data_IF_302226190729
#
_entry.id   IF_302226190729
#
_cell.length_a   1.000
_cell.length_b   1.000
_cell.length_c   1.000
_cell.angle_alpha   90.00
_cell.angle_beta   90.00
_cell.angle_gamma   90.00
#
_symmetry.space_group_name_H-M   'P 1'
#
loop_
_entity.id
_entity.type
_entity.pdbx_description
1 polymer ?
#
# COMPACT_ATOMS: atom_id res chain seq x y z
N UNK A 1 -10.02 -27.92 12.63
CA UNK A 1 -10.58 -26.20 13.43
C UNK A 1 -10.10 -26.83 15.07
N UNK A 2 -10.14 -27.71 16.05
CA UNK A 2 -9.57 -27.76 17.71
C UNK A 2 -8.43 -26.97 17.72
N UNK A 3 -7.67 -27.15 16.72
CA UNK A 3 -6.01 -26.89 17.37
C UNK A 3 -6.46 -25.42 17.39
N UNK A 4 -6.93 -23.94 16.55
CA UNK A 4 -6.49 -23.00 16.38
C UNK A 4 -7.34 -22.28 17.41
N UNK A 5 -9.07 -22.94 18.09
CA UNK A 5 -9.18 -22.10 18.92
C UNK A 5 -8.27 -22.11 20.27
N UNK A 6 -7.89 -23.30 20.20
CA UNK A 6 -7.00 -23.52 21.81
C UNK A 6 -5.24 -22.35 21.56
N UNK A 7 -4.98 -22.55 20.49
CA UNK A 7 -3.63 -21.49 20.65
C UNK A 7 -4.05 -20.33 20.97
N UNK A 8 -5.40 -19.65 20.38
CA UNK A 8 -5.43 -18.18 20.43
C UNK A 8 -5.57 -17.82 21.75
N UNK A 9 -7.27 -18.95 22.15
CA UNK A 9 -7.50 -18.67 23.68
C UNK A 9 -6.99 -18.77 25.02
N UNK A 10 -5.98 -19.59 24.75
CA UNK A 10 -5.44 -19.88 26.14
C UNK A 10 -4.35 -18.90 26.35
N UNK A 11 -3.65 -18.08 25.76
CA UNK A 11 -2.79 -17.24 25.99
C UNK A 11 -3.67 -16.04 26.40
N UNK A 12 -4.81 -15.42 25.88
CA UNK A 12 -5.24 -14.75 26.16
C UNK A 12 -6.33 -14.36 27.44
N UNK A 13 -6.67 -15.54 27.33
CA UNK A 13 -7.27 -16.44 28.95
C UNK A 13 -6.42 -15.93 29.85
N UNK A 14 -4.95 -16.37 29.68
CA UNK A 14 -4.22 -16.23 30.71
C UNK A 14 -3.43 -14.80 31.42
N UNK A 15 -3.79 -14.00 30.04
CA UNK A 15 -3.19 -12.45 30.23
C UNK A 15 -4.57 -11.86 30.99
N UNK A 16 -5.52 -12.32 30.38
CA UNK A 16 -6.87 -11.89 31.42
C UNK A 16 -6.56 -11.89 32.96
N UNK A 17 -6.44 -13.35 33.16
CA UNK A 17 -6.36 -13.41 34.50
C UNK A 17 -5.31 -13.01 35.39
N UNK A 18 -4.28 -12.96 34.56
CA UNK A 18 -3.23 -12.17 34.98
C UNK A 18 -3.51 -10.52 35.66
N UNK A 19 -4.21 -9.73 34.71
CA UNK A 19 -4.64 -8.66 34.90
C UNK A 19 -5.80 -8.20 35.97
N UNK A 20 -6.92 -8.92 36.11
CA UNK A 20 -7.84 -9.47 36.98
C UNK A 20 -8.05 -9.64 38.03
N UNK A 21 -6.46 -10.69 38.48
CA UNK A 21 -6.61 -11.35 39.68
C UNK A 21 -7.86 -12.39 39.65
N UNK A 22 -8.24 -12.75 38.94
CA UNK A 22 -9.98 -13.92 39.42
C UNK A 22 -9.97 -14.35 37.31
N UNK A 23 -10.63 -15.53 37.54
CA UNK A 23 -10.63 -15.92 36.25
C UNK A 23 -12.07 -14.73 35.18
N UNK A 24 -11.30 -14.67 34.46
CA UNK A 24 -11.89 -13.52 33.13
C UNK A 24 -13.32 -14.37 32.72
N UNK A 25 -14.47 -13.30 33.04
CA UNK A 25 -16.13 -14.07 32.18
C UNK A 25 -16.33 -14.25 30.90
N UNK A 26 -16.95 -15.19 30.35
CA UNK A 26 -17.06 -15.82 28.88
C UNK A 26 -17.30 -14.32 28.09
N UNK A 27 -18.03 -13.44 28.91
CA UNK A 27 -18.21 -11.83 27.70
C UNK A 27 -16.52 -10.84 27.66
N UNK A 28 -16.37 -11.25 28.71
CA UNK A 28 -14.43 -10.70 28.74
C UNK A 28 -13.94 -11.05 28.04
N UNK A 29 -13.88 -12.65 27.98
CA UNK A 29 -12.48 -13.43 26.99
C UNK A 29 -12.86 -13.31 25.63
N UNK A 30 -14.87 -13.08 25.77
CA UNK A 30 -15.15 -13.14 24.30
C UNK A 30 -14.71 -11.72 23.45
N UNK A 31 -14.78 -10.79 24.48
CA UNK A 31 -14.24 -9.23 23.52
C UNK A 31 -12.56 -9.20 23.05
N UNK A 32 -11.89 -10.17 24.44
CA UNK A 32 -10.44 -9.88 23.97
C UNK A 32 -10.26 -10.67 22.81
N UNK A 33 -10.76 -11.94 22.93
CA UNK A 33 -10.25 -12.73 21.69
C UNK A 33 -10.72 -11.95 20.47
N UNK A 34 -12.23 -11.60 20.74
CA UNK A 34 -12.71 -10.86 18.82
C UNK A 34 -11.06 -9.84 18.88
N UNK A 35 -10.79 -8.85 19.52
CA UNK A 35 -9.48 -7.76 19.10
C UNK A 35 -8.64 -8.41 19.60
N UNK A 36 -8.07 -9.51 19.56
CA UNK A 36 -6.82 -10.13 19.53
C UNK A 36 -7.18 -10.84 17.77
N UNK A 37 -8.37 -11.45 17.20
CA UNK A 37 -8.32 -11.62 15.67
C UNK A 37 -8.66 -10.79 14.94
N UNK A 38 -9.24 -9.76 15.72
CA UNK A 38 -8.93 -8.28 14.59
C UNK A 38 -8.29 -7.82 14.43
N UNK A 39 -6.70 -7.44 15.54
CA UNK A 39 -5.51 -7.02 15.41
C UNK A 39 -4.79 -8.12 14.63
N UNK A 40 -5.14 -9.17 14.51
CA UNK A 40 -4.28 -10.24 13.86
C UNK A 40 -4.77 -10.10 12.14
N UNK A 41 -5.58 -10.52 12.32
CA UNK A 41 -6.23 -10.01 11.10
C UNK A 41 -6.10 -8.29 10.01
N UNK A 42 -6.04 -7.31 10.98
CA UNK A 42 -5.11 -6.22 10.32
C UNK A 42 -3.40 -6.14 10.12
N UNK A 43 -2.94 -7.04 10.99
CA UNK A 43 -1.27 -7.29 10.72
C UNK A 43 -1.22 -8.04 9.66
N UNK A 44 -1.69 -9.23 9.60
CA UNK A 44 -1.85 -10.32 8.46
C UNK A 44 -1.59 -9.03 6.89
N UNK A 45 -3.21 -8.64 7.17
CA UNK A 45 -3.65 -7.68 6.15
C UNK A 45 -2.12 -6.43 5.87
N UNK A 46 -1.62 -5.75 6.45
CA UNK A 46 -0.48 -4.85 6.52
C UNK A 46 0.78 -5.37 5.79
N UNK A 47 1.17 -7.47 6.20
CA UNK A 47 2.00 -7.29 5.56
C UNK A 47 1.69 -8.02 4.23
N UNK A 48 0.58 -8.48 3.78
CA UNK A 48 0.10 -8.92 2.40
C UNK A 48 0.16 -7.16 1.56
N UNK A 49 -0.37 -6.78 2.54
CA UNK A 49 -0.05 -4.74 1.31
C UNK A 49 1.10 -4.94 1.52
N UNK A 50 2.47 -4.60 2.08
CA UNK A 50 3.93 -4.74 1.82
C UNK A 50 4.34 -5.60 0.88
N UNK A 51 4.04 -7.03 1.17
CA UNK A 51 4.55 -7.68 0.36
C UNK A 51 4.13 -7.33 -1.55
N UNK A 52 2.79 -7.07 -1.76
CA UNK A 52 1.95 -6.65 -2.68
C UNK A 52 3.06 -5.60 -3.22
N UNK A 53 3.06 -4.33 -2.75
CA UNK A 53 3.98 -2.92 -2.84
C UNK A 53 5.46 -3.67 -3.01
N UNK A 54 5.96 -4.65 -2.68
CA UNK A 54 7.72 -4.98 -3.03
C UNK A 54 7.62 -5.19 -3.85
N UNK A 55 6.68 -6.29 -4.60
CA UNK A 55 6.87 -7.20 -5.89
C UNK A 55 6.14 -6.00 -6.79
N UNK A 56 5.45 -5.01 -7.02
CA UNK A 56 5.53 -4.06 -8.13
C UNK A 56 6.02 -2.84 -8.34
N UNK A 57 7.11 -2.56 -7.16
CA UNK A 57 8.02 -1.50 -6.74
C UNK A 57 9.01 -2.23 -8.49
N UNK A 58 9.34 -3.30 -8.38
CA UNK A 58 10.35 -3.66 -10.07
C UNK A 58 9.50 -3.27 -11.46
N UNK A 59 8.11 -3.22 -10.96
CA UNK A 59 7.43 -2.97 -12.47
C UNK A 59 7.18 -1.37 -12.48
N UNK A 60 7.41 -0.84 -11.16
CA UNK A 60 7.62 0.89 -11.44
C UNK A 60 8.72 1.43 -12.32
N UNK A 61 9.85 0.53 -11.69
CA UNK A 61 11.43 0.57 -11.95
C UNK A 61 11.41 0.39 -13.84
N UNK A 62 10.98 -0.94 -14.17
CA UNK A 62 10.97 -1.32 -15.56
C UNK A 62 9.85 0.03 -16.48
N UNK A 63 8.82 0.34 -15.92
CA UNK A 63 8.14 1.38 -16.54
C UNK A 63 8.28 2.56 -17.19
N UNK A 64 9.78 3.24 -15.44
CA UNK A 64 10.59 4.57 -15.89
C UNK A 64 11.36 4.11 -17.25
N UNK A 65 12.65 2.99 -17.24
CA UNK A 65 13.23 2.48 -17.66
C UNK A 65 12.89 2.76 -19.29
N UNK A 66 11.82 2.33 -19.68
CA UNK A 66 10.88 2.12 -20.98
C UNK A 66 10.38 3.49 -21.13
N UNK A 67 9.92 4.19 -21.02
CA UNK A 67 9.36 5.56 -21.00
C UNK A 67 10.27 6.84 -21.07
N UNK A 68 10.97 6.63 -19.92
CA UNK A 68 12.25 7.98 -19.61
C UNK A 68 13.64 7.31 -19.71
N UNK A 69 13.80 6.64 -20.68
CA UNK A 69 15.24 6.24 -20.03
C UNK A 69 16.86 7.49 -19.38
N UNK A 70 16.73 8.67 -20.47
CA UNK A 70 17.55 9.62 -20.11
C UNK A 70 16.86 9.98 -18.84
N UNK A 71 15.68 9.88 -17.74
CA UNK A 71 15.59 10.80 -16.56
C UNK A 71 15.70 9.42 -15.56
N UNK A 72 16.44 7.93 -15.88
CA UNK A 72 16.47 6.81 -15.02
C UNK A 72 17.54 7.26 -14.64
N UNK A 73 18.70 8.13 -14.70
CA UNK A 73 19.65 8.27 -13.94
C UNK A 73 19.77 9.81 -14.13
N UNK A 74 19.27 10.46 -13.77
CA UNK A 74 18.83 12.12 -13.95
C UNK A 74 17.96 12.44 -12.79
N UNK A 75 18.18 13.73 -12.32
CA UNK A 75 17.85 14.36 -10.89
C UNK A 75 16.76 13.90 -10.25
N UNK A 76 16.01 14.23 -11.48
CA UNK A 76 14.45 13.87 -11.31
C UNK A 76 13.92 12.37 -11.38
N UNK A 77 14.89 10.97 -11.14
CA UNK A 77 14.81 9.85 -11.08
C UNK A 77 13.76 9.63 -9.98
N UNK A 78 13.77 10.21 -8.99
CA UNK A 78 13.80 10.21 -7.43
C UNK A 78 12.01 10.60 -7.04
N UNK A 79 11.90 11.61 -8.10
CA UNK A 79 10.24 12.52 -7.98
C UNK A 79 9.33 11.34 -9.01
N UNK A 80 9.93 11.11 -10.09
CA UNK A 80 9.31 9.95 -10.52
C UNK A 80 8.96 8.79 -10.76
N UNK A 81 9.94 7.76 -9.57
CA UNK A 81 9.92 6.91 -8.46
C UNK A 81 8.59 7.00 -7.37
N UNK A 82 9.42 8.43 -6.84
CA UNK A 82 7.74 8.89 -5.60
C UNK A 82 6.23 8.81 -6.58
N UNK A 83 6.91 9.39 -7.65
CA UNK A 83 5.12 9.50 -8.77
C UNK A 83 4.23 7.95 -8.91
N UNK A 84 5.38 7.31 -9.62
CA UNK A 84 4.55 6.02 -9.48
C UNK A 84 4.83 4.87 -8.53
N UNK A 85 5.37 5.28 -7.47
CA UNK A 85 4.71 4.43 -6.12
C UNK A 85 3.48 5.06 -5.41
N UNK A 86 3.32 6.29 -5.59
CA UNK A 86 2.27 6.51 -5.35
C UNK A 86 1.00 6.30 -6.07
N UNK A 87 1.05 6.22 -7.45
CA UNK A 87 0.07 5.79 -8.35
C UNK A 87 -0.04 4.12 -8.00
N UNK A 88 0.59 3.34 -8.14
CA UNK A 88 0.92 2.20 -7.39
C UNK A 88 0.09 1.55 -6.00
N UNK A 89 0.16 2.85 -5.41
CA UNK A 89 -0.49 2.47 -4.04
C UNK A 89 -1.69 2.85 -4.03
N UNK A 90 -2.26 4.06 -4.60
CA UNK A 90 -3.53 4.25 -4.77
C UNK A 90 -4.38 3.28 -5.66
N UNK A 91 -3.80 2.42 -6.26
CA UNK A 91 -4.35 0.96 -7.21
C UNK A 91 -4.28 -0.04 -6.67
N UNK A 92 -3.82 -0.13 -5.61
CA UNK A 92 -3.59 -1.22 -5.21
C UNK A 92 -4.46 -1.08 -3.64
N UNK A 93 -5.17 0.26 -3.48
CA UNK A 93 -5.88 0.47 -2.27
C UNK A 93 -7.73 0.40 -3.35
N UNK A 94 -7.58 0.34 -4.35
CA UNK A 94 -9.12 0.65 -5.41
C UNK A 94 -9.02 -1.20 -5.89
N UNK A 95 -7.78 -1.79 -5.78
CA UNK A 95 -8.04 -3.05 -6.20
C UNK A 95 -8.63 -4.18 -5.62
N UNK A 96 -9.79 -4.98 -6.60
CA UNK A 96 -10.62 -5.86 -5.99
C UNK A 96 -9.99 -7.50 -6.34
N UNK A 97 -9.72 -8.20 -5.44
CA UNK A 97 -8.77 -9.41 -5.59
C UNK A 97 -9.83 -10.36 -6.18
N UNK A 98 -10.95 -9.91 -5.93
CA UNK A 98 -12.39 -11.07 -6.36
C UNK A 98 -12.48 -10.66 -8.25
N UNK A 99 -12.26 -10.00 -8.66
CA UNK A 99 -12.03 -10.03 -10.37
C UNK A 99 -10.76 -10.75 -10.77
N UNK A 100 -11.03 -11.57 -11.56
CA UNK A 100 -10.12 -12.48 -12.12
C UNK A 100 -8.87 -11.72 -13.63
N UNK A 101 -8.30 -10.57 -12.51
CA UNK A 101 -7.36 -9.53 -13.31
C UNK A 101 -6.42 -9.45 -12.38
N UNK A 102 -5.11 -9.50 -12.90
CA UNK A 102 -3.51 -9.56 -12.12
C UNK A 102 -3.63 -7.78 -11.86
N UNK A 103 -2.97 -7.56 -10.68
CA UNK A 103 -2.26 -6.02 -10.36
C UNK A 103 -1.69 -5.47 -11.00
N UNK A 104 -0.51 -6.46 -11.98
CA UNK A 104 0.11 -5.96 -12.77
C UNK A 104 -0.14 -5.34 -14.04
N UNK A 105 -1.64 -6.00 -14.41
CA UNK A 105 -2.18 -5.38 -15.86
C UNK A 105 -3.07 -4.48 -15.54
N UNK A 106 -3.56 -3.76 -14.06
CA UNK A 106 -4.18 -2.58 -14.20
C UNK A 106 -3.03 -1.64 -13.56
N UNK A 107 -2.15 -1.50 -12.74
CA UNK A 107 -1.57 -0.66 -12.17
C UNK A 107 -0.09 -0.38 -13.37
N UNK A 108 -0.05 -1.11 -14.27
CA UNK A 108 0.65 -0.34 -15.57
C UNK A 108 -0.18 0.71 -16.02
N UNK A 109 -1.61 1.04 -16.08
CA UNK A 109 -1.94 2.17 -16.35
C UNK A 109 -2.09 3.41 -15.29
N UNK A 110 -1.79 3.16 -14.35
CA UNK A 110 -1.71 4.06 -13.42
C UNK A 110 -0.66 4.58 -13.05
N UNK A 111 0.49 3.80 -13.20
CA UNK A 111 1.87 4.15 -12.86
C UNK A 111 2.49 5.18 -14.06
N UNK A 112 1.76 4.68 -15.41
CA UNK A 112 1.83 5.50 -16.58
C UNK A 112 1.39 6.85 -16.39
N UNK A 113 0.02 6.96 -15.86
CA UNK A 113 -0.67 8.02 -15.58
C UNK A 113 0.56 8.97 -15.04
N UNK A 114 0.37 8.25 -13.43
CA UNK A 114 1.56 9.34 -12.78
C UNK A 114 2.64 9.91 -13.44
N UNK A 115 3.39 8.97 -13.55
CA UNK A 115 4.63 9.85 -14.51
C UNK A 115 4.12 10.82 -15.90
N UNK A 116 3.50 10.67 -16.16
CA UNK A 116 3.14 11.47 -17.49
C UNK A 116 2.65 13.04 -16.34
N UNK A 117 1.66 12.67 -15.86
CA UNK A 117 1.19 13.74 -15.17
C UNK A 117 2.51 14.41 -14.50
N UNK A 118 3.31 13.95 -14.23
CA UNK A 118 4.59 14.50 -13.01
C UNK A 118 5.43 15.51 -14.25
N UNK A 119 5.94 14.32 -15.57
CA UNK A 119 6.09 15.35 -16.66
C UNK A 119 5.55 16.60 -17.65
N UNK A 120 4.46 16.73 -17.10
CA UNK A 120 3.35 17.66 -17.78
C UNK A 120 3.59 18.74 -16.64
N UNK A 121 3.29 18.43 -15.39
CA UNK A 121 3.42 19.38 -14.40
C UNK A 121 4.80 20.24 -14.39
N UNK A 122 5.67 19.56 -14.48
CA UNK A 122 6.94 20.20 -14.78
C UNK A 122 7.16 21.32 -16.11
N UNK A 123 6.34 20.41 -16.72
CA UNK A 123 6.67 21.73 -18.29
C UNK A 123 5.90 22.71 -18.03
N UNK A 124 4.67 22.90 -17.48
CA UNK A 124 4.33 23.69 -17.30
C UNK A 124 4.61 24.93 -15.71
N UNK A 125 5.89 24.22 -15.34
CA UNK A 125 6.01 25.17 -13.87
C UNK A 125 7.09 25.75 -14.77
N UNK A 126 7.65 25.50 -15.95
CA UNK A 126 8.96 25.95 -16.15
C UNK A 126 8.85 26.93 -17.74
N UNK A 127 7.65 27.46 -17.83
CA UNK A 127 7.54 28.44 -18.78
C UNK A 127 7.09 29.56 -18.05
N UNK A 128 7.42 30.42 -17.49
CA UNK A 128 6.69 31.37 -16.97
C UNK A 128 5.83 32.36 -17.87
N UNK A 129 4.63 32.92 -17.42
CA UNK A 129 3.83 33.52 -18.21
C UNK A 129 4.89 34.89 -18.46
N UNK A 130 5.55 35.66 -18.80
CA UNK A 130 6.34 36.48 -18.80
C UNK A 130 6.90 36.91 -20.27
N UNK A 131 5.53 36.89 -21.47
CA UNK A 131 5.35 36.89 -23.30
C UNK A 131 4.43 37.75 -23.68
N UNK A 132 3.36 38.27 -22.57
CA UNK A 132 1.97 39.02 -22.88
C UNK A 132 2.69 40.73 -22.46
N UNK A 133 3.72 40.77 -22.55
CA UNK A 133 3.92 42.72 -23.05
C UNK A 133 3.57 42.62 -24.34
N UNK A 134 2.34 43.02 -25.32
CA UNK A 134 2.26 43.83 -26.13
C UNK A 134 3.02 45.30 -26.37
N UNK A 135 3.96 44.98 -27.23
CA UNK A 135 3.94 46.10 -28.01
C UNK A 135 3.93 46.38 -29.17
#
# INVERSE_FOLDING_TARGET
MSLFVSSVLLPVKEDLQKELGREPTDAELAEATNNVQVNKAIEIGRAARNKLKKHNLRLVLSVINKYFPDFASGPKFQDLCQAGVKGLITEIDRFEPNRKFRLSTYGLFFIRHALLWLALDDVVTTQPLDNLTLH
#
